data_IF_672943221545
#
_entry.id   IF_672943221545
#
_cell.length_a   1.000
_cell.length_b   1.000
_cell.length_c   1.000
_cell.angle_alpha   90.00
_cell.angle_beta   90.00
_cell.angle_gamma   90.00
#
_symmetry.space_group_name_H-M   'P 1'
#
loop_
_entity.id
_entity.type
_entity.pdbx_description
1 polymer ?
#
# COMPACT_ATOMS: atom_id res chain seq x y z
N UNK A 1 1.19 -23.78 -4.49
CA UNK A 1 2.10 -23.65 -5.46
C UNK A 1 3.32 -22.67 -4.26
N UNK A 2 4.19 -23.01 -4.60
CA UNK A 2 5.93 -22.51 -3.35
C UNK A 2 5.97 -20.93 -3.76
N UNK A 3 5.92 -19.70 -3.05
CA UNK A 3 5.56 -18.41 -3.18
C UNK A 3 7.38 -18.04 -3.19
N UNK A 4 8.52 -18.68 -2.41
CA UNK A 4 9.55 -18.25 -1.62
C UNK A 4 9.60 -17.32 -0.86
N UNK A 5 8.58 -17.13 -0.15
CA UNK A 5 8.48 -15.98 1.10
C UNK A 5 9.01 -16.31 2.12
N UNK A 6 8.93 -17.93 2.10
CA UNK A 6 9.03 -18.46 3.97
C UNK A 6 10.59 -18.07 4.02
N UNK A 7 10.67 -17.48 5.56
CA UNK A 7 11.84 -16.97 5.84
C UNK A 7 12.51 -15.61 5.91
N UNK A 8 11.48 -14.88 4.95
CA UNK A 8 11.80 -13.59 4.41
C UNK A 8 11.64 -12.89 5.40
N UNK A 9 12.11 -11.60 5.41
CA UNK A 9 12.10 -10.35 6.30
C UNK A 9 10.91 -9.58 5.65
N UNK A 10 9.70 -9.38 6.05
CA UNK A 10 9.04 -8.25 5.43
C UNK A 10 8.42 -7.16 6.47
N UNK A 11 8.49 -5.99 5.91
CA UNK A 11 7.99 -4.71 6.49
C UNK A 11 6.79 -4.81 5.70
N UNK A 12 5.89 -4.24 6.71
CA UNK A 12 4.42 -3.78 6.27
C UNK A 12 4.00 -2.95 6.79
N UNK A 13 4.33 -1.64 5.71
CA UNK A 13 3.90 -0.12 6.37
C UNK A 13 2.17 0.31 6.48
N UNK A 14 1.59 0.76 7.62
CA UNK A 14 0.43 0.98 7.68
C UNK A 14 -0.38 -0.57 7.98
N UNK A 15 0.49 -1.48 9.04
CA UNK A 15 0.28 -2.85 9.19
C UNK A 15 -1.24 -2.81 10.01
N UNK A 16 -1.46 -2.14 10.81
CA UNK A 16 -2.08 -2.16 11.50
C UNK A 16 -3.75 -1.52 11.28
N UNK A 17 -3.38 -1.18 9.69
CA UNK A 17 -4.75 -0.44 9.11
C UNK A 17 -5.51 -1.60 8.38
N UNK A 18 -6.65 -2.04 7.31
CA UNK A 18 -7.35 -2.57 7.25
C UNK A 18 -6.50 -3.51 5.77
N UNK A 19 -6.06 -2.94 5.02
CA UNK A 19 -4.97 -3.54 3.86
C UNK A 19 -4.38 -4.06 4.37
N UNK A 20 -3.34 -3.28 5.32
CA UNK A 20 -1.92 -3.46 5.70
C UNK A 20 -2.21 -4.59 6.74
N UNK A 21 -3.11 -4.98 7.50
CA UNK A 21 -3.11 -6.04 8.19
C UNK A 21 -3.30 -7.32 7.89
N UNK A 22 -4.14 -7.03 6.36
CA UNK A 22 -4.52 -8.35 5.49
C UNK A 22 -3.41 -8.63 4.96
N UNK A 23 -2.21 -7.79 4.54
CA UNK A 23 -1.33 -8.03 3.70
C UNK A 23 0.30 -9.12 4.89
N UNK A 24 -0.45 -8.37 5.46
CA UNK A 24 0.74 -8.61 7.28
C UNK A 24 0.07 -10.29 7.69
N UNK A 25 -0.76 -10.40 7.38
CA UNK A 25 -1.68 -11.76 7.39
C UNK A 25 -1.10 -12.85 6.69
N UNK A 26 -1.54 -12.32 5.39
CA UNK A 26 -0.81 -13.27 4.31
C UNK A 26 0.27 -13.55 4.07
N UNK A 27 1.60 -12.57 4.34
CA UNK A 27 3.02 -12.89 4.32
C UNK A 27 3.39 -13.76 5.41
N UNK A 28 2.55 -13.61 6.46
CA UNK A 28 2.76 -14.59 7.56
C UNK A 28 2.64 -16.31 7.17
N UNK A 29 0.93 -16.29 6.86
CA UNK A 29 1.19 -17.41 6.14
C UNK A 29 1.72 -18.40 5.27
N UNK A 30 2.44 -17.18 4.52
CA UNK A 30 3.50 -17.80 3.23
C UNK A 30 4.60 -18.39 4.56
N UNK A 31 4.83 -18.16 5.91
CA UNK A 31 6.06 -18.29 6.19
C UNK A 31 7.13 -17.12 6.78
N UNK A 32 6.82 -16.27 6.14
CA UNK A 32 7.73 -14.71 6.44
C UNK A 32 7.93 -14.41 7.73
N UNK A 33 8.86 -13.85 8.21
CA UNK A 33 8.85 -12.96 8.88
C UNK A 33 8.46 -11.46 9.04
N UNK A 34 7.44 -11.42 9.73
CA UNK A 34 6.19 -9.46 9.61
C UNK A 34 7.13 -8.79 10.64
N UNK A 35 7.13 -7.73 9.65
CA UNK A 35 7.38 -5.73 10.96
C UNK A 35 6.09 -5.39 10.74
N UNK A 36 5.27 -5.31 11.78
CA UNK A 36 4.04 -4.82 11.49
C UNK A 36 4.11 -2.94 11.92
N UNK A 37 4.32 -2.56 10.84
CA UNK A 37 4.52 -1.01 11.24
C UNK A 37 3.01 -0.38 11.69
N UNK A 38 3.64 0.79 12.61
CA UNK A 38 2.26 1.77 13.27
C UNK A 38 2.35 2.74 12.86
N UNK A 39 1.35 4.02 13.00
CA UNK A 39 1.59 5.58 13.55
C UNK A 39 0.80 5.50 14.99
N UNK A 40 -0.23 5.77 15.07
CA UNK A 40 -0.79 5.77 16.31
C UNK A 40 -1.86 4.41 16.73
N UNK A 41 -2.15 3.32 16.05
CA UNK A 41 -2.48 2.01 16.13
C UNK A 41 -2.03 1.13 16.80
N UNK A 42 -1.15 1.44 17.78
CA UNK A 42 -0.19 0.77 18.47
C UNK A 42 -0.99 -0.44 19.00
N UNK A 43 -2.20 -0.61 19.82
CA UNK A 43 -3.21 -1.63 20.51
C UNK A 43 -3.57 -2.90 19.52
N UNK A 44 -3.63 -2.03 18.32
CA UNK A 44 -4.16 -2.98 16.72
C UNK A 44 -2.98 -3.76 15.89
N UNK A 45 -1.38 -3.22 16.20
CA UNK A 45 -0.75 -3.71 16.35
C UNK A 45 -0.09 -4.76 16.90
N UNK A 46 0.22 -4.18 18.40
CA UNK A 46 0.40 -5.49 19.15
C UNK A 46 -1.11 -6.79 19.19
N UNK A 47 -2.02 -6.33 18.66
CA UNK A 47 -2.79 -7.53 19.04
C UNK A 47 -2.76 -8.77 17.26
N UNK A 48 -2.26 -7.70 16.62
CA UNK A 48 -2.29 -8.51 15.42
C UNK A 48 -0.62 -9.31 15.42
N UNK A 49 0.01 -8.66 16.35
CA UNK A 49 1.62 -9.37 16.26
C UNK A 49 1.41 -10.45 17.39
N UNK A 50 0.30 -11.02 18.20
CA UNK A 50 0.15 -11.49 19.36
C UNK A 50 -0.74 -12.69 18.35
N UNK A 51 -1.74 -12.58 17.57
CA UNK A 51 -2.45 -12.83 16.76
C UNK A 51 -1.49 -14.11 15.62
N UNK A 52 -0.56 -12.95 14.77
CA UNK A 52 0.41 -14.09 14.12
C UNK A 52 1.29 -14.95 14.61
N UNK A 53 1.77 -14.79 15.94
CA UNK A 53 2.53 -15.22 16.97
C UNK A 53 4.21 -15.07 16.33
N UNK A 54 4.94 -16.32 16.34
CA UNK A 54 6.15 -16.27 15.61
C UNK A 54 7.34 -15.25 16.09
N UNK A 55 8.05 -15.11 15.17
CA UNK A 55 8.89 -14.04 14.53
C UNK A 55 8.20 -12.79 14.43
N UNK A 56 7.19 -12.17 14.33
CA UNK A 56 6.35 -11.04 14.25
C UNK A 56 6.65 -9.78 15.14
N UNK A 57 7.42 -9.11 14.80
CA UNK A 57 7.64 -7.61 15.48
C UNK A 57 6.52 -6.93 14.90
N UNK A 58 6.48 -5.27 15.80
CA UNK A 58 5.92 -4.01 15.91
C UNK A 58 7.14 -3.74 15.50
N UNK A 59 6.81 -2.38 14.56
CA UNK A 59 8.06 -1.09 15.03
C UNK A 59 6.93 0.10 14.40
N UNK A 60 6.88 1.75 15.34
CA UNK A 60 6.34 2.86 15.42
C UNK A 60 7.06 3.45 15.01
N UNK A 61 6.41 4.07 13.53
CA UNK A 61 7.13 5.70 13.20
C UNK A 61 5.97 6.61 12.44
N UNK A 62 5.95 8.05 12.44
CA UNK A 62 5.75 8.63 11.59
C UNK A 62 6.41 8.81 10.24
N UNK A 63 6.07 8.06 9.19
CA UNK A 63 6.26 8.00 8.03
C UNK A 63 6.46 9.48 6.90
N UNK A 64 5.80 10.61 7.73
CA UNK A 64 6.02 11.75 6.97
C UNK A 64 7.43 12.50 7.77
N UNK A 65 8.07 11.72 9.10
CA UNK A 65 8.90 12.35 8.95
C UNK A 65 9.98 11.44 8.98
N UNK A 66 11.37 11.75 8.42
CA UNK A 66 12.79 11.22 7.90
C UNK A 66 13.17 10.54 8.78
N UNK A 67 13.36 11.36 10.39
CA UNK A 67 13.96 10.75 11.58
C UNK A 67 13.65 9.29 12.37
N UNK A 68 12.45 9.26 11.62
CA UNK A 68 11.77 8.73 12.43
C UNK A 68 11.58 7.37 11.21
N UNK A 69 11.46 7.86 10.48
CA UNK A 69 11.79 6.75 9.06
C UNK A 69 12.90 6.17 9.02
N UNK A 70 14.69 6.70 9.40
CA UNK A 70 15.54 6.47 9.80
C UNK A 70 15.66 5.59 10.78
N UNK A 71 15.75 5.89 11.66
CA UNK A 71 15.25 4.68 13.08
C UNK A 71 14.40 3.64 12.58
N UNK A 72 13.46 3.88 12.44
CA UNK A 72 12.59 2.45 11.78
C UNK A 72 12.83 1.53 11.10
N UNK A 73 13.33 1.81 10.03
CA UNK A 73 14.58 1.11 9.03
C UNK A 73 15.72 0.33 9.86
N UNK A 74 16.30 1.30 10.71
CA UNK A 74 17.70 0.86 11.34
C UNK A 74 17.03 -0.08 12.77
N UNK A 75 16.06 -0.20 13.14
CA UNK A 75 15.46 -0.88 14.16
C UNK A 75 14.94 -2.36 13.51
N UNK A 76 14.40 -2.19 12.04
CA UNK A 76 13.89 -3.25 11.76
C UNK A 76 15.18 -4.42 11.22
N UNK A 77 16.31 -3.70 10.70
CA UNK A 77 17.65 -4.50 10.17
C UNK A 77 17.29 -4.53 8.59
N UNK A 78 17.90 -6.00 8.12
CA UNK A 78 17.86 -6.13 7.19
C UNK A 78 16.76 -6.69 6.44
N UNK A 79 15.79 -6.17 4.88
CA UNK A 79 14.67 -6.63 4.63
C UNK A 79 14.85 -7.28 3.50
N UNK A 80 14.20 -8.16 3.53
CA UNK A 80 13.76 -9.20 1.69
C UNK A 80 12.91 -8.08 0.93
N UNK A 81 11.63 -7.91 2.05
CA UNK A 81 10.52 -7.14 1.25
C UNK A 81 9.97 -6.33 2.33
N UNK A 82 9.58 -4.94 1.57
CA UNK A 82 8.52 -3.91 1.89
C UNK A 82 7.39 -3.32 1.28
N UNK A 83 6.53 -3.68 1.78
CA UNK A 83 5.17 -3.51 1.37
C UNK A 83 5.18 -1.94 1.75
N UNK A 84 4.62 -0.98 1.26
CA UNK A 84 4.50 0.28 1.06
C UNK A 84 2.94 0.97 1.11
N UNK A 85 2.20 0.28 2.09
CA UNK A 85 0.70 0.45 2.69
C UNK A 85 0.17 1.44 2.84
N UNK A 86 1.40 2.04 3.62
CA UNK A 86 0.52 3.30 4.69
C UNK A 86 0.39 4.06 3.60
N UNK A 87 -0.90 4.99 4.03
CA UNK A 87 -1.79 6.08 3.52
C UNK A 87 -2.67 6.30 4.03
N UNK A 88 -3.49 7.36 4.05
CA UNK A 88 -4.53 8.00 4.11
C UNK A 88 -5.82 8.78 3.54
N UNK A 89 -6.92 8.45 3.40
CA UNK A 89 -7.85 8.80 2.15
C UNK A 89 -8.85 10.10 3.17
N UNK A 90 -8.84 10.84 2.37
CA UNK A 90 -9.66 12.63 3.51
C UNK A 90 -10.87 12.12 3.26
N UNK A 91 -11.62 11.86 4.10
CA UNK A 91 -13.44 11.62 4.25
C UNK A 91 -13.88 12.74 3.53
N UNK A 92 -13.47 14.11 3.45
CA UNK A 92 -14.39 14.96 2.96
C UNK A 92 -14.18 15.11 1.94
N UNK A 93 -15.14 15.05 1.09
CA UNK A 93 -15.41 15.50 -0.69
C UNK A 93 -15.14 17.17 -0.56
N UNK A 94 -14.08 17.27 -1.02
CA UNK A 94 -13.75 18.65 -1.49
C UNK A 94 -13.51 19.26 -3.27
N UNK A 95 -14.64 20.22 -3.46
CA UNK A 95 -14.22 20.25 -5.29
C UNK A 95 -12.95 21.14 -5.17
N UNK A 96 -12.14 20.90 -6.11
CA UNK A 96 -10.43 21.31 -5.83
C UNK A 96 -10.47 23.22 -5.94
N UNK A 97 -11.23 23.83 -6.26
CA UNK A 97 -11.60 25.17 -6.13
C UNK A 97 -11.67 25.65 -4.73
N UNK A 98 -12.46 24.60 -3.92
CA UNK A 98 -12.51 24.98 -2.75
C UNK A 98 -11.43 24.03 -1.35
N UNK A 99 -10.25 23.60 -2.28
CA UNK A 99 -9.26 22.67 -1.48
C UNK A 99 -8.47 23.61 -1.12
N UNK A 100 -7.99 23.71 0.52
CA UNK A 100 -7.08 24.39 0.98
C UNK A 100 -5.69 23.63 0.93
N UNK A 101 -5.05 24.73 0.82
CA UNK A 101 -3.61 24.25 0.81
C UNK A 101 -3.04 23.30 1.83
N UNK A 102 -3.49 23.67 3.08
CA UNK A 102 -2.89 22.67 3.87
C UNK A 102 -3.48 21.73 3.75
N UNK A 103 -4.53 21.38 3.56
CA UNK A 103 -5.38 19.95 3.38
C UNK A 103 -4.11 19.15 2.20
N UNK A 104 -4.22 19.56 1.11
CA UNK A 104 -2.99 19.70 -0.16
C UNK A 104 -2.35 18.83 0.17
N UNK A 105 -1.23 19.87 1.09
CA UNK A 105 -0.09 19.38 1.78
C UNK A 105 -0.03 18.17 2.44
N UNK A 106 -0.93 17.76 3.31
CA UNK A 106 -1.13 17.01 4.57
C UNK A 106 -1.40 15.69 3.70
N UNK A 107 -2.51 15.94 2.55
CA UNK A 107 -2.74 14.55 1.73
C UNK A 107 -1.47 14.38 1.12
N UNK A 108 -0.64 14.99 0.53
CA UNK A 108 0.83 14.84 -0.06
C UNK A 108 1.66 14.18 0.90
N UNK A 109 1.92 14.74 1.85
CA UNK A 109 2.77 14.04 2.88
C UNK A 109 2.13 12.87 3.55
N UNK A 110 0.93 12.72 4.11
CA UNK A 110 0.89 11.57 4.47
C UNK A 110 0.18 10.64 2.95
N UNK A 111 0.69 10.59 2.17
CA UNK A 111 0.66 9.74 0.92
C UNK A 111 1.82 9.68 0.23
N UNK A 112 2.46 10.39 -0.44
CA UNK A 112 3.84 10.20 -1.06
C UNK A 112 4.75 10.78 -0.71
N UNK A 113 4.80 11.68 0.04
CA UNK A 113 5.76 11.86 1.10
C UNK A 113 6.54 10.69 1.71
N UNK A 114 5.30 9.82 2.63
CA UNK A 114 5.41 8.84 3.55
C UNK A 114 6.12 7.24 2.68
N UNK A 115 5.44 7.70 0.87
CA UNK A 115 5.99 6.35 0.30
C UNK A 115 7.00 6.53 -0.23
N UNK A 116 7.36 7.89 -0.85
CA UNK A 116 9.14 8.00 -1.04
C UNK A 116 9.57 7.93 0.39
N UNK A 117 10.11 7.90 1.27
CA UNK A 117 10.57 7.74 2.71
C UNK A 117 10.98 6.64 2.93
N UNK A 118 9.77 5.29 2.72
CA UNK A 118 9.44 4.45 3.10
C UNK A 118 10.36 3.73 2.10
N UNK A 119 10.18 3.71 0.51
CA UNK A 119 11.03 4.11 -0.65
C UNK A 119 12.34 3.83 -0.50
N UNK A 120 13.15 4.71 0.30
CA UNK A 120 14.10 5.53 0.25
C UNK A 120 15.21 4.47 1.54
N UNK A 121 14.45 4.07 2.50
CA UNK A 121 14.96 3.76 3.59
C UNK A 121 15.35 2.23 3.02
N UNK A 122 14.41 1.60 2.66
CA UNK A 122 14.30 0.60 1.98
C UNK A 122 15.24 -0.15 1.17
N UNK A 123 15.65 0.85 -0.07
CA UNK A 123 16.97 1.22 -0.75
C UNK A 123 18.06 1.02 -0.27
N UNK A 124 17.81 2.26 0.83
CA UNK A 124 19.40 2.44 1.34
C UNK A 124 20.21 1.13 2.04
N UNK A 125 18.78 0.36 2.42
CA UNK A 125 19.64 -0.85 3.62
C UNK A 125 19.70 -2.15 2.64
N UNK A 126 18.80 -2.21 1.41
CA UNK A 126 19.15 -3.35 0.25
C UNK A 126 19.96 -4.42 0.45
N UNK A 127 20.29 -5.03 0.66
CA UNK A 127 21.79 -6.40 0.43
C UNK A 127 21.27 -7.56 -0.21
N UNK A 128 21.18 -7.13 -1.32
CA UNK A 128 20.64 -8.53 -2.50
C UNK A 128 19.56 -8.11 -3.31
N UNK A 129 18.85 -9.50 -3.38
CA UNK A 129 17.56 -9.22 -4.54
C UNK A 129 16.56 -9.06 -3.21
N UNK A 130 15.59 -8.04 -3.76
CA UNK A 130 14.66 -7.27 -2.66
C UNK A 130 13.18 -7.23 -3.42
N UNK A 131 12.36 -6.98 -2.82
CA UNK A 131 11.01 -6.66 -3.49
C UNK A 131 10.58 -5.31 -2.63
N UNK A 132 10.20 -4.27 -3.42
CA UNK A 132 9.20 -3.28 -3.17
C UNK A 132 8.22 -3.18 -3.48
N UNK A 133 7.09 -3.18 -2.83
CA UNK A 133 5.66 -3.58 -3.32
C UNK A 133 5.06 -1.60 -2.59
N UNK A 134 4.26 -0.85 -3.85
CA UNK A 134 4.12 0.44 -3.62
C UNK A 134 2.23 0.30 -3.52
N UNK A 135 1.46 0.78 -2.75
CA UNK A 135 0.26 0.78 -2.51
C UNK A 135 -0.38 2.42 -3.26
N UNK A 136 -0.60 2.31 -4.38
CA UNK A 136 -1.23 2.96 -5.13
C UNK A 136 -2.88 3.55 -4.81
N UNK A 137 -3.82 3.65 -5.96
CA UNK A 137 -5.07 3.88 -5.68
C UNK A 137 -5.85 3.77 -7.09
N UNK A 138 -7.07 3.23 -7.51
CA UNK A 138 -7.46 3.45 -8.79
C UNK A 138 -7.81 4.97 -9.00
N UNK A 139 -7.91 5.84 -7.60
CA UNK A 139 -8.22 7.31 -8.17
C UNK A 139 -6.63 7.84 -8.76
N UNK A 140 -5.57 7.03 -8.54
CA UNK A 140 -4.32 7.52 -9.40
C UNK A 140 -4.30 7.49 -10.73
N UNK A 141 -4.98 6.73 -11.09
CA UNK A 141 -5.41 5.90 -12.59
C UNK A 141 -6.81 6.62 -12.91
N UNK A 142 -7.65 6.86 -12.51
CA UNK A 142 -8.90 7.59 -13.19
C UNK A 142 -9.30 8.53 -12.26
N UNK A 143 -8.84 9.07 -11.47
CA UNK A 143 -9.32 10.32 -10.89
C UNK A 143 -10.63 10.03 -9.73
N UNK A 144 -10.57 10.89 -9.08
CA UNK A 144 -11.52 10.83 -8.03
C UNK A 144 -11.84 12.33 -7.58
N UNK A 145 -13.33 12.92 -8.59
CA UNK A 145 -14.05 14.08 -8.04
C UNK A 145 -13.65 14.13 -6.26
N UNK A 146 -13.80 15.39 -5.82
CA UNK A 146 -13.89 15.81 -4.06
C UNK A 146 -12.19 15.34 -3.86
N UNK A 147 -11.12 14.74 -4.55
CA UNK A 147 -10.26 14.22 -3.94
C UNK A 147 -9.51 14.41 -4.50
N UNK A 148 -8.84 15.44 -5.33
CA UNK A 148 -7.87 15.85 -6.04
C UNK A 148 -6.47 16.24 -5.37
N UNK A 149 -6.51 16.06 -4.34
CA UNK A 149 -5.48 15.70 -3.32
C UNK A 149 -4.51 14.34 -3.90
N UNK A 150 -5.85 13.57 -3.27
CA UNK A 150 -5.09 12.00 -3.11
C UNK A 150 -5.29 11.45 -4.57
N UNK A 151 -5.84 12.08 -5.25
CA UNK A 151 -5.74 11.30 -6.80
C UNK A 151 -4.18 12.11 -7.19
N UNK A 152 -4.01 12.95 -7.37
CA UNK A 152 -2.59 13.42 -7.60
C UNK A 152 -1.60 12.40 -6.80
N UNK A 153 -1.97 12.11 -5.46
CA UNK A 153 -0.46 11.80 -4.82
C UNK A 153 -0.33 10.12 -5.27
N UNK A 154 -1.40 9.26 -5.18
CA UNK A 154 -1.48 8.46 -5.70
C UNK A 154 -1.13 8.26 -7.26
N UNK A 155 -1.39 8.61 -7.71
CA UNK A 155 -1.19 9.08 -9.23
C UNK A 155 0.33 9.02 -9.65
N UNK A 156 1.49 10.22 -8.81
CA UNK A 156 2.39 10.60 -8.48
C UNK A 156 3.13 9.20 -8.38
N UNK A 157 2.54 8.05 -7.34
CA UNK A 157 3.12 6.82 -6.76
C UNK A 157 3.24 6.06 -8.30
N UNK A 158 2.10 5.62 -8.71
CA UNK A 158 1.65 4.73 -9.72
C UNK A 158 2.85 5.30 -10.97
N UNK A 159 2.91 6.41 -11.69
CA UNK A 159 3.66 7.33 -12.43
C UNK A 159 5.20 6.91 -12.50
N UNK A 160 4.88 8.43 -11.60
CA UNK A 160 6.85 8.76 -11.97
C UNK A 160 7.15 7.91 -10.56
N UNK A 161 7.39 7.82 -9.14
CA UNK A 161 8.06 7.12 -8.89
C UNK A 161 8.17 5.95 -8.79
N UNK A 162 6.93 5.19 -9.58
CA UNK A 162 7.30 3.46 -9.82
C UNK A 162 7.99 3.46 -10.67
N UNK A 163 8.18 3.97 -11.53
CA UNK A 163 9.20 3.71 -12.81
C UNK A 163 10.48 4.40 -12.67
N UNK A 164 10.27 5.43 -11.87
CA UNK A 164 11.81 5.66 -11.22
C UNK A 164 12.68 4.36 -10.36
N UNK A 165 11.91 4.24 -9.63
CA UNK A 165 12.36 2.99 -8.56
C UNK A 165 12.65 1.78 -9.21
N UNK A 166 12.17 1.63 -10.62
CA UNK A 166 12.61 0.36 -10.93
C UNK A 166 13.36 0.22 -11.93
N UNK A 167 13.87 1.44 -12.24
CA UNK A 167 15.42 1.72 -12.88
C UNK A 167 16.73 1.85 -11.85
N UNK A 168 15.95 2.23 -10.61
CA UNK A 168 17.18 2.44 -10.11
C UNK A 168 17.52 1.23 -8.72
N UNK A 169 16.42 0.55 -8.33
CA UNK A 169 16.46 -0.68 -7.48
C UNK A 169 17.67 -1.81 -8.20
N UNK A 170 17.24 -1.91 -9.30
CA UNK A 170 19.03 -3.00 -10.11
C UNK A 170 20.13 -2.25 -10.09
N UNK A 171 19.74 -1.26 -9.84
CA UNK A 171 21.56 -0.74 -9.74
C UNK A 171 21.85 -1.10 -8.30
N UNK A 172 21.26 -1.79 -7.47
CA UNK A 172 21.54 -2.27 -5.56
C UNK A 172 21.49 -3.52 -5.63
N UNK A 173 20.80 -4.26 -6.60
CA UNK A 173 20.78 -5.29 -6.49
C UNK A 173 19.99 -5.90 -8.06
N UNK A 174 20.54 -6.52 -9.11
CA UNK A 174 20.07 -6.78 -10.74
C UNK A 174 18.68 -7.61 -10.95
N UNK A 175 18.53 -8.61 -9.67
CA UNK A 175 16.52 -9.21 -9.54
C UNK A 175 15.79 -8.52 -8.38
N UNK A 176 16.64 -7.17 -8.27
CA UNK A 176 15.43 -6.49 -7.19
C UNK A 176 14.52 -5.88 -7.80
N UNK A 177 13.04 -5.64 -7.69
CA UNK A 177 11.91 -5.25 -7.86
C UNK A 177 11.13 -4.28 -7.51
N UNK A 178 10.29 -3.80 -8.12
CA UNK A 178 9.68 -2.48 -7.96
C UNK A 178 8.37 -2.92 -8.39
N UNK A 179 6.99 -2.97 -7.83
CA UNK A 179 5.92 -2.91 -8.50
C UNK A 179 4.74 -2.32 -7.55
N UNK A 180 3.46 -2.02 -8.21
CA UNK A 180 2.70 -1.51 -7.18
C UNK A 180 1.01 -2.33 -7.59
N UNK A 181 0.24 -2.26 -6.46
CA UNK A 181 -0.72 -2.64 -6.42
C UNK A 181 -1.85 -1.36 -6.55
N UNK A 182 -2.85 -1.00 -7.07
CA UNK A 182 -3.90 -0.03 -7.76
C UNK A 182 -5.37 -0.29 -6.81
N UNK A 183 -5.47 -0.57 -5.01
CA UNK A 183 -6.85 -1.29 -4.92
C UNK A 183 -7.76 -0.29 -5.49
N UNK A 184 -9.27 -0.66 -5.56
CA UNK A 184 -10.27 0.15 -5.92
C UNK A 184 -11.08 0.18 -4.78
N UNK A 185 -12.73 0.82 -4.57
CA UNK A 185 -13.35 0.61 -3.45
C UNK A 185 -13.18 -0.91 -2.60
N UNK A 186 -12.60 -0.89 -1.40
CA UNK A 186 -12.05 -2.21 -0.67
C UNK A 186 -12.75 -1.39 0.87
N UNK A 187 -13.89 -2.55 1.32
CA UNK A 187 -14.05 -2.55 2.44
C UNK A 187 -13.29 -2.34 4.12
N UNK A 188 -12.80 -1.37 4.30
CA UNK A 188 -11.98 -1.47 5.40
C UNK A 188 -11.87 -0.44 6.58
N UNK A 189 -11.60 -0.91 7.38
CA UNK A 189 -11.92 0.24 8.99
C UNK A 189 -11.87 1.80 8.04
N UNK A 190 -11.21 2.32 7.28
CA UNK A 190 -10.90 3.78 6.67
C UNK A 190 -12.38 4.17 5.76
N UNK A 191 -13.12 3.08 5.58
CA UNK A 191 -13.95 3.29 4.67
C UNK A 191 -15.33 3.20 5.16
N UNK A 192 -15.27 1.98 6.27
CA UNK A 192 -16.22 1.67 7.34
C UNK A 192 -16.96 2.91 8.00
N UNK A 193 -18.40 3.15 7.87
CA UNK A 193 -18.82 4.71 8.67
C UNK A 193 -18.82 5.46 7.85
N UNK A 194 -17.89 5.64 6.46
CA UNK A 194 -17.93 6.97 5.61
C UNK A 194 -18.59 6.36 4.87
N UNK A 195 -19.25 5.34 4.24
CA UNK A 195 -19.28 5.10 3.15
C UNK A 195 -20.85 4.20 3.25
N UNK A 196 -21.97 4.93 2.87
CA UNK A 196 -23.45 4.36 2.93
C UNK A 196 -23.42 2.80 2.35
N UNK A 197 -24.53 1.92 2.84
CA UNK A 197 -24.74 0.70 1.72
C UNK A 197 -25.26 1.08 0.35
N UNK A 198 -25.60 2.49 0.10
CA UNK A 198 -26.61 2.61 -1.38
C UNK A 198 -25.24 3.70 -2.01
N UNK A 199 -24.09 3.79 -1.80
CA UNK A 199 -23.06 4.69 -1.83
C UNK A 199 -22.31 2.89 -2.82
N UNK A 200 -22.31 1.85 -1.30
CA UNK A 200 -21.38 0.51 -2.20
C UNK A 200 -22.41 -0.13 -3.12
N UNK A 201 -23.35 0.05 -3.24
CA UNK A 201 -24.17 -0.10 -4.05
C UNK A 201 -23.90 0.32 -5.75
N UNK A 202 -24.39 1.90 -5.35
CA UNK A 202 -24.22 2.45 -6.79
C UNK A 202 -22.22 2.25 -6.89
N UNK A 203 -21.39 1.93 -6.21
CA UNK A 203 -20.17 2.20 -6.54
C UNK A 203 -19.87 0.62 -7.24
N UNK A 204 -20.54 -0.31 -6.97
CA UNK A 204 -20.44 -2.11 -7.23
C UNK A 204 -20.85 -1.85 -8.35
N UNK A 205 -22.32 -0.87 -9.39
CA UNK A 205 -22.50 -0.54 -10.48
C UNK A 205 -21.60 -0.43 -11.98
N UNK A 206 -20.20 0.32 -11.07
CA UNK A 206 -19.40 0.72 -11.89
C UNK A 206 -18.48 -0.42 -12.37
N UNK A 207 -18.50 -1.39 -11.68
CA UNK A 207 -17.38 -2.55 -11.82
C UNK A 207 -18.01 -4.18 -12.46
N UNK A 208 -17.65 -4.86 -13.00
CA UNK A 208 -17.73 -5.51 -13.61
C UNK A 208 -17.83 -6.75 -12.87
N UNK A 209 -17.30 -6.95 -11.61
CA UNK A 209 -17.60 -8.13 -11.15
C UNK A 209 -18.89 -7.56 -9.35
N UNK A 210 -18.95 -6.14 -9.55
CA UNK A 210 -20.28 -5.96 -8.95
C UNK A 210 -20.03 -6.10 -7.52
N UNK A 211 -18.93 -5.85 -6.93
CA UNK A 211 -18.32 -6.23 -5.55
C UNK A 211 -17.55 -5.15 -5.47
N UNK A 212 -17.62 -4.56 -3.78
CA UNK A 212 -16.58 -3.72 -4.07
C UNK A 212 -15.74 -5.28 -3.10
N UNK A 213 -13.97 -4.73 -3.08
CA UNK A 213 -12.71 -5.61 -2.72
C UNK A 213 -12.93 -5.68 -1.37
N UNK A 214 -12.17 -6.71 -0.84
CA UNK A 214 -12.07 -7.10 0.57
C UNK A 214 -10.33 -7.00 0.87
N UNK A 215 -10.10 -6.73 2.18
CA UNK A 215 -8.74 -6.48 2.31
C UNK A 215 -7.83 -7.50 1.45
N UNK A 216 -8.55 -8.73 1.76
CA UNK A 216 -7.52 -10.01 1.25
C UNK A 216 -7.53 -9.73 -0.20
N UNK A 217 -8.49 -9.82 -0.91
CA UNK A 217 -8.29 -9.40 -2.50
C UNK A 217 -7.08 -8.77 -2.70
N UNK A 218 -6.28 -7.65 -1.60
CA UNK A 218 -5.44 -7.00 -2.27
C UNK A 218 -4.33 -7.51 -1.37
N UNK A 219 -4.48 -8.00 -0.72
CA UNK A 219 -3.03 -8.71 0.51
C UNK A 219 -2.37 -9.63 -0.84
N UNK A 220 -3.62 -10.49 -1.18
CA UNK A 220 -3.27 -11.59 -2.28
C UNK A 220 -2.49 -11.18 -3.13
N UNK A 221 -2.44 -10.21 -4.38
CA UNK A 221 -1.20 -9.58 -5.39
C UNK A 221 -0.42 -8.91 -4.80
N UNK A 222 -0.53 -8.03 -3.16
CA UNK A 222 0.53 -8.11 -2.64
C UNK A 222 1.70 -9.04 -2.40
N UNK A 223 1.34 -9.80 -1.68
CA UNK A 223 2.60 -11.45 -1.95
C UNK A 223 2.34 -12.18 -3.08
N UNK A 224 2.13 -11.86 -4.09
CA UNK A 224 1.97 -12.67 -5.52
C UNK A 224 3.34 -11.89 -6.13
N UNK A 225 3.15 -10.25 -6.70
CA UNK A 225 4.12 -9.80 -6.23
C UNK A 225 5.14 -9.02 -5.84
N UNK A 226 5.36 -9.57 -4.67
CA UNK A 226 6.47 -9.67 -3.73
C UNK A 226 7.62 -11.37 -3.83
N UNK A 227 6.58 -12.15 -4.60
CA UNK A 227 7.07 -13.86 -4.61
C UNK A 227 8.21 -13.70 -5.62
N UNK A 228 9.33 -13.96 -5.25
CA UNK A 228 10.35 -14.06 -6.18
C UNK A 228 10.26 -15.20 -7.28
N UNK A 229 9.60 -16.19 -7.09
CA UNK A 229 8.78 -17.59 -7.67
C UNK A 229 7.68 -17.09 -8.78
N UNK A 230 6.83 -16.04 -8.16
CA UNK A 230 5.40 -16.12 -8.88
C UNK A 230 5.76 -14.99 -9.97
N UNK A 231 6.40 -13.74 -9.41
CA UNK A 231 6.94 -12.53 -9.89
C UNK A 231 8.62 -12.28 -10.42
N UNK A 232 9.30 -13.32 -10.54
CA UNK A 232 10.73 -13.02 -10.19
C UNK A 232 10.97 -12.33 -11.74
N UNK A 233 10.15 -11.98 -13.13
CA UNK A 233 10.39 -11.58 -13.97
C UNK A 233 9.41 -9.98 -14.28
N UNK A 234 8.64 -9.80 -13.20
CA UNK A 234 7.92 -8.85 -12.89
C UNK A 234 8.30 -7.17 -12.01
N UNK A 235 8.43 -6.53 -12.97
CA UNK A 235 8.77 -5.09 -12.66
C UNK A 235 8.26 -4.09 -13.02
N UNK A 236 7.84 -2.63 -12.30
CA UNK A 236 7.57 -1.43 -12.49
C UNK A 236 6.31 -1.47 -13.32
N UNK A 237 5.48 -2.86 -13.04
CA UNK A 237 3.87 -3.21 -12.93
C UNK A 237 2.96 -2.59 -12.26
N UNK A 238 1.53 -1.56 -12.30
CA UNK A 238 0.69 -1.82 -11.43
C UNK A 238 -0.39 -2.61 -11.56
N UNK A 239 -0.86 -3.45 -10.95
CA UNK A 239 -1.87 -4.15 -10.72
C UNK A 239 -2.99 -3.59 -10.43
N UNK A 240 -3.95 -3.40 -11.00
CA UNK A 240 -5.17 -3.10 -10.48
C UNK A 240 -6.42 -3.92 -9.98
N UNK A 241 -6.68 -4.13 -8.80
CA UNK A 241 -7.44 -4.98 -7.89
C UNK A 241 -9.04 -4.00 -7.40
N UNK A 242 -9.60 -4.31 -8.74
CA UNK A 242 -10.96 -3.12 -8.95
C UNK A 242 -11.92 -3.53 -9.01
N UNK A 243 -12.36 -4.89 -9.13
CA UNK A 243 -13.55 -5.54 -10.29
C UNK A 243 -13.78 -4.95 -11.35
N UNK A 244 -12.85 -4.63 -12.18
CA UNK A 244 -13.06 -4.25 -13.68
C UNK A 244 -13.16 -2.94 -13.86
N UNK A 245 -13.21 -1.96 -12.95
CA UNK A 245 -13.51 -0.25 -12.50
C UNK A 245 -12.67 -0.10 -13.49
N UNK A 246 -13.99 0.70 -14.19
CA UNK A 246 -13.01 1.14 -15.62
C UNK A 246 -13.11 2.87 -15.85
N UNK A 247 -13.59 3.49 -14.58
CA UNK A 247 -13.91 5.07 -14.07
C UNK A 247 -14.81 5.48 -14.67
N UNK A 248 -15.72 4.81 -15.50
CA UNK A 248 -17.15 5.44 -15.54
C UNK A 248 -17.67 6.15 -14.58
N UNK A 249 -18.52 7.53 -14.94
CA UNK A 249 -19.79 7.63 -14.51
C UNK A 249 -20.70 7.11 -14.82
N UNK A 250 -21.36 6.87 -13.47
CA UNK A 250 -22.85 5.88 -14.13
C UNK A 250 -23.55 7.07 -13.56
N UNK A 251 -24.28 8.02 -14.43
CA UNK A 251 -25.63 8.70 -14.45
C UNK A 251 -26.97 7.74 -14.12
N UNK A 252 -27.53 8.04 -13.08
CA UNK A 252 -28.69 7.90 -12.19
C UNK A 252 -29.70 8.26 -13.46
N UNK A 253 -30.50 7.83 -14.15
CA UNK A 253 -31.76 7.50 -15.34
C UNK A 253 -32.68 7.90 -14.53
#
# INVERSE_FOLDING_TARGET
METGLKGKRVLVTGGSGGIGSACARAFAAEGAQVMVHFHQGRDRAEALAAELGGSTRIVGADLTQEAEVERMFAESGALDVCAAVAGAWPAEDLPVWELPLERWRATLDANLTATFLTARGFLRQLEGDGSLILVGSTAGIVGEAGHADYAAAKSAILGGLLLSLKNEIVRKSPLARVNAVAPGWTESPMTRGHVSEEQVRRVSRTMALRKVAQPQDVAAQVVVLASPVLSGHVTGQVVSVAGGMEGRVVHDT
#
